data_IF_276922336943
#
_entry.id   IF_276922336943
#
_cell.length_a   1.000
_cell.length_b   1.000
_cell.length_c   1.000
_cell.angle_alpha   90.00
_cell.angle_beta   90.00
_cell.angle_gamma   90.00
#
_symmetry.space_group_name_H-M   'P 1'
#
loop_
_entity.id
_entity.type
_entity.pdbx_description
1 polymer ?
#
# COMPACT_ATOMS: atom_id res chain seq x y z
N UNK A 1 -11.48 2.27 27.89
CA UNK A 1 -10.79 1.38 28.94
C UNK A 1 -10.45 0.22 27.54
N UNK A 2 -10.99 -0.44 27.43
CA UNK A 2 -11.08 -1.85 26.83
C UNK A 2 -9.95 -1.67 25.29
N UNK A 3 -10.09 -0.83 24.30
CA UNK A 3 -9.63 -0.44 23.02
C UNK A 3 -8.00 0.21 23.28
N UNK A 4 -7.91 0.70 24.31
CA UNK A 4 -5.93 1.51 24.44
C UNK A 4 -5.77 -0.01 25.28
N UNK A 5 -5.94 -1.01 25.94
CA UNK A 5 -5.68 -2.37 26.68
C UNK A 5 -5.25 -3.21 25.18
N UNK A 6 -5.91 -2.90 24.35
CA UNK A 6 -6.38 -4.13 23.57
C UNK A 6 -5.08 -4.03 22.16
N UNK A 7 -4.93 -2.56 22.39
CA UNK A 7 -3.92 -1.56 21.63
C UNK A 7 -2.28 -1.70 22.06
N UNK A 8 -2.19 -1.90 23.57
CA UNK A 8 -1.24 -2.32 24.45
C UNK A 8 -0.51 -3.49 24.27
N UNK A 9 -1.37 -4.43 24.26
CA UNK A 9 -0.95 -5.94 23.65
C UNK A 9 -0.49 -6.30 22.15
N UNK A 10 -2.07 -5.31 21.46
CA UNK A 10 -1.20 -5.52 19.93
C UNK A 10 -0.03 -5.26 19.81
N UNK A 11 0.85 -3.94 19.91
CA UNK A 11 1.65 -3.68 20.11
C UNK A 11 3.07 -4.37 20.60
N UNK A 12 2.76 -4.99 21.99
CA UNK A 12 4.08 -5.47 22.60
C UNK A 12 4.07 -7.11 21.66
N UNK A 13 2.85 -7.71 21.28
CA UNK A 13 2.59 -8.58 20.14
C UNK A 13 3.65 -8.31 18.89
N UNK A 14 3.43 -7.07 18.31
CA UNK A 14 3.91 -6.81 16.86
C UNK A 14 5.74 -6.49 17.44
N UNK A 15 5.86 -6.08 18.46
CA UNK A 15 7.19 -6.20 18.96
C UNK A 15 8.00 -7.78 19.10
N UNK A 16 7.23 -8.33 19.88
CA UNK A 16 7.91 -10.13 20.14
C UNK A 16 7.79 -10.46 18.56
N UNK A 17 7.21 -10.01 17.34
CA UNK A 17 7.01 -10.99 16.80
C UNK A 17 8.10 -10.23 15.70
N UNK A 18 8.59 -8.85 15.26
CA UNK A 18 9.41 -8.00 14.73
C UNK A 18 10.77 -8.05 15.26
N UNK A 19 10.89 -8.89 16.68
CA UNK A 19 12.09 -9.02 16.90
C UNK A 19 12.81 -10.30 16.17
N UNK A 20 11.99 -11.51 16.41
CA UNK A 20 12.16 -12.88 15.13
C UNK A 20 12.47 -12.58 13.74
N UNK A 21 11.99 -11.07 13.45
CA UNK A 21 11.84 -11.23 11.80
C UNK A 21 10.97 -11.49 10.97
N UNK A 22 9.46 -11.57 12.00
CA UNK A 22 8.09 -12.09 11.74
C UNK A 22 7.57 -10.81 10.63
N UNK A 23 6.90 -11.46 9.49
CA UNK A 23 6.73 -10.13 8.66
C UNK A 23 5.62 -9.91 9.19
N UNK A 24 4.82 -10.67 9.66
CA UNK A 24 3.01 -9.41 10.03
C UNK A 24 3.67 -8.50 11.44
N UNK A 25 4.80 -9.33 12.03
CA UNK A 25 4.99 -8.55 12.95
C UNK A 25 5.99 -6.97 12.91
N UNK A 26 6.50 -7.19 11.91
CA UNK A 26 7.43 -6.09 10.87
C UNK A 26 6.64 -5.37 10.42
N UNK A 27 5.45 -5.54 9.70
CA UNK A 27 4.65 -4.98 8.62
C UNK A 27 3.45 -3.71 9.95
N UNK A 28 2.82 -4.99 10.93
CA UNK A 28 2.12 -4.42 12.10
C UNK A 28 2.59 -3.43 12.75
N UNK A 29 3.80 -3.95 13.47
CA UNK A 29 4.73 -2.31 14.10
C UNK A 29 4.70 -1.38 12.96
N UNK A 30 5.39 -1.36 11.74
CA UNK A 30 5.12 -0.49 11.10
C UNK A 30 4.16 0.52 10.62
N UNK A 31 3.23 -0.01 10.63
CA UNK A 31 1.79 0.44 10.25
C UNK A 31 1.42 1.44 11.97
N UNK A 32 1.52 0.67 13.14
CA UNK A 32 1.07 1.20 14.48
C UNK A 32 1.92 2.72 14.15
N UNK A 33 3.38 3.04 13.93
CA UNK A 33 4.18 3.86 14.14
C UNK A 33 3.63 4.98 12.99
N UNK A 34 3.24 4.80 11.84
CA UNK A 34 2.64 5.24 11.07
C UNK A 34 1.63 6.19 11.10
N UNK A 35 0.74 5.08 11.86
CA UNK A 35 -0.70 5.88 12.14
C UNK A 35 -0.70 6.58 13.37
N UNK A 36 0.62 6.06 14.66
CA UNK A 36 0.71 6.79 15.69
C UNK A 36 -0.76 6.09 16.77
N UNK A 37 -0.98 4.56 16.12
CA UNK A 37 -1.72 3.74 17.09
C UNK A 37 -0.79 2.65 18.37
N UNK A 38 -1.46 3.27 19.04
CA UNK A 38 -0.75 2.67 20.53
C UNK A 38 0.64 3.35 20.49
N UNK A 39 1.38 4.28 19.76
CA UNK A 39 3.12 4.31 20.12
C UNK A 39 2.66 6.02 19.57
N UNK A 40 3.77 7.27 19.51
CA UNK A 40 3.55 8.29 18.97
C UNK A 40 4.10 7.86 17.32
N UNK A 41 3.43 8.89 16.29
CA UNK A 41 4.01 8.50 15.34
C UNK A 41 4.99 8.95 14.73
N UNK A 42 5.61 7.91 13.76
CA UNK A 42 7.09 8.07 13.75
C UNK A 42 7.36 7.57 12.57
N UNK A 43 7.14 8.17 11.62
CA UNK A 43 7.30 7.80 9.84
C UNK A 43 8.70 7.40 9.61
N UNK A 44 9.92 7.29 10.64
CA UNK A 44 11.34 7.11 10.02
C UNK A 44 11.01 5.68 10.70
N UNK A 45 10.77 5.61 12.02
CA UNK A 45 10.22 4.04 12.40
C UNK A 45 9.65 2.98 11.36
N UNK A 46 8.41 3.52 11.23
CA UNK A 46 7.34 2.60 9.96
C UNK A 46 8.24 2.65 8.91
N UNK A 47 9.25 3.52 8.15
CA UNK A 47 9.92 3.16 6.86
C UNK A 47 10.83 1.61 7.44
N UNK A 48 11.44 1.78 8.30
CA UNK A 48 12.61 1.07 9.17
C UNK A 48 12.09 -0.65 9.24
N UNK A 49 10.81 -0.54 9.82
CA UNK A 49 9.70 -1.83 9.97
C UNK A 49 9.32 -1.96 8.31
N UNK A 50 8.80 -1.29 7.33
CA UNK A 50 8.42 -1.90 6.39
C UNK A 50 10.14 -2.05 5.11
N UNK A 51 10.48 -1.61 5.35
CA UNK A 51 11.70 -2.08 4.63
C UNK A 51 12.14 -3.61 5.16
N UNK A 52 11.98 -3.72 5.99
CA UNK A 52 12.58 -5.11 7.23
C UNK A 52 11.60 -6.49 6.17
N UNK A 53 10.31 -5.79 6.60
CA UNK A 53 8.97 -6.70 6.08
C UNK A 53 9.02 -6.74 4.09
N UNK A 54 9.29 -5.74 3.62
CA UNK A 54 9.90 -5.68 2.50
C UNK A 54 10.48 -6.82 1.71
N UNK A 55 11.55 -6.50 2.35
CA UNK A 55 13.06 -7.18 2.08
C UNK A 55 12.69 -8.97 2.17
N UNK A 56 11.81 -9.19 3.04
CA UNK A 56 11.06 -10.45 2.97
C UNK A 56 9.85 -10.64 1.80
N UNK A 57 9.68 -10.26 0.81
CA UNK A 57 8.91 -10.33 -0.33
C UNK A 57 7.57 -10.10 0.13
N UNK A 58 6.97 -9.54 0.83
CA UNK A 58 5.80 -9.00 1.68
C UNK A 58 5.44 -7.98 0.71
N UNK A 59 4.09 -8.46 -0.19
CA UNK A 59 3.37 -7.42 -1.07
C UNK A 59 2.95 -6.28 -0.23
N UNK A 60 2.06 -6.49 0.98
CA UNK A 60 1.82 -5.38 1.67
C UNK A 60 3.03 -4.61 2.16
N UNK A 61 3.85 -4.78 2.91
CA UNK A 61 4.66 -3.99 3.07
C UNK A 61 5.52 -3.30 2.27
N UNK A 62 5.80 -3.83 1.06
CA UNK A 62 6.15 -3.15 -0.17
C UNK A 62 4.57 -2.13 -0.68
N UNK A 63 3.66 -2.11 -0.37
CA UNK A 63 3.11 -1.26 -0.90
C UNK A 63 2.36 -0.34 0.13
N UNK A 64 3.17 -0.48 1.52
CA UNK A 64 3.38 0.33 2.81
C UNK A 64 4.75 1.16 2.18
N UNK A 65 5.82 0.89 1.60
CA UNK A 65 7.30 1.38 1.19
C UNK A 65 6.66 2.24 0.45
N UNK A 66 5.83 1.98 -0.39
CA UNK A 66 5.86 2.91 -2.00
C UNK A 66 4.82 3.86 -1.47
N UNK A 67 3.84 3.90 -0.60
CA UNK A 67 3.08 4.86 0.25
C UNK A 67 4.48 6.09 0.80
N UNK A 68 5.05 5.18 1.41
CA UNK A 68 5.96 6.43 2.33
C UNK A 68 6.66 7.37 1.20
N UNK A 69 6.77 6.73 0.21
CA UNK A 69 7.92 7.40 -1.10
C UNK A 69 6.85 8.56 -1.67
N UNK A 70 5.66 8.39 -2.26
CA UNK A 70 4.58 9.05 -2.92
C UNK A 70 4.15 10.26 -2.01
N UNK A 71 4.16 9.65 -0.74
CA UNK A 71 3.79 10.61 0.48
C UNK A 71 4.73 11.89 1.03
N UNK A 72 6.31 11.22 0.72
CA UNK A 72 7.60 11.52 1.69
C UNK A 72 7.40 11.49 2.96
N UNK A 73 6.60 10.12 3.58
CA UNK A 73 6.77 10.14 5.02
C UNK A 73 7.77 9.15 5.33
N UNK A 74 8.45 9.80 6.13
CA UNK A 74 9.74 9.17 6.85
C UNK A 74 11.05 8.97 5.46
N UNK A 75 10.76 9.42 4.49
CA UNK A 75 11.62 9.29 3.13
C UNK A 75 11.64 10.38 2.58
N UNK A 76 12.32 10.86 1.69
CA UNK A 76 12.17 11.46 0.63
C UNK A 76 11.34 11.25 -0.54
N UNK A 77 10.34 12.19 -0.48
CA UNK A 77 9.50 12.05 -1.70
C UNK A 77 9.91 11.81 -3.19
N UNK A 78 9.71 10.62 -3.71
CA UNK A 78 10.49 9.99 -4.98
C UNK A 78 8.72 9.19 -5.67
N UNK A 79 8.09 9.78 -7.07
CA UNK A 79 6.93 9.19 -7.29
C UNK A 79 8.01 7.62 -8.29
N UNK A 80 9.06 8.05 -8.81
CA UNK A 80 9.24 6.79 -10.01
C UNK A 80 9.76 5.86 -8.53
N UNK A 81 10.33 5.85 -7.88
CA UNK A 81 10.56 4.90 -6.67
C UNK A 81 9.05 3.93 -6.10
N UNK A 82 7.95 4.80 -6.02
CA UNK A 82 6.78 4.93 -5.25
C UNK A 82 5.74 3.61 -6.61
N UNK A 83 6.59 4.02 -7.71
CA UNK A 83 5.80 3.41 -9.13
C UNK A 83 6.44 1.89 -8.76
N UNK A 84 7.48 2.22 -8.95
CA UNK A 84 8.59 0.59 -8.88
C UNK A 84 7.74 -0.40 -7.93
N UNK A 85 7.63 0.44 -6.63
CA UNK A 85 6.89 -0.80 -5.75
C UNK A 85 5.66 -0.61 -6.00
N UNK A 86 4.81 -0.34 -6.24
CA UNK A 86 3.46 -0.17 -6.57
C UNK A 86 3.26 -1.54 -7.42
N UNK A 87 3.97 -1.23 -8.52
CA UNK A 87 4.17 -2.25 -10.03
C UNK A 87 4.82 -3.65 -8.76
N UNK A 88 5.58 -3.99 -8.15
CA UNK A 88 6.04 -4.54 -7.56
C UNK A 88 5.39 -5.63 -6.95
N UNK A 89 4.31 -4.78 -5.91
CA UNK A 89 3.60 -5.38 -5.01
C UNK A 89 2.03 -5.91 -6.19
N UNK A 90 1.34 -4.97 -6.83
CA UNK A 90 0.69 -5.45 -7.68
C UNK A 90 1.15 -6.62 -8.44
N UNK A 91 2.05 -6.96 -9.12
CA UNK A 91 2.44 -8.22 -9.70
C UNK A 91 2.53 -9.63 -8.83
N UNK A 92 2.41 -9.29 -7.37
CA UNK A 92 2.79 -10.30 -6.59
C UNK A 92 1.21 -10.64 -5.57
N UNK A 93 -0.14 -9.70 -6.55
CA UNK A 93 -1.43 -9.87 -6.28
C UNK A 93 -1.93 -9.11 -5.22
N UNK A 94 -1.72 -7.63 -4.68
CA UNK A 94 -1.83 -6.89 -3.69
C UNK A 94 -2.94 -6.35 -4.53
N UNK A 95 -4.41 -6.07 -4.05
CA UNK A 95 -4.91 -5.57 -4.53
C UNK A 95 -5.05 -3.97 -4.35
N UNK A 96 -4.59 -3.27 -3.68
CA UNK A 96 -4.67 -1.87 -3.49
C UNK A 96 -3.64 -1.32 -3.92
N UNK A 97 -2.25 -1.86 -4.88
CA UNK A 97 -1.22 -1.60 -5.48
C UNK A 97 -2.04 -1.68 -6.97
N UNK A 98 -2.60 -2.89 -7.17
CA UNK A 98 -3.05 -3.14 -8.38
C UNK A 98 -4.35 -1.90 -8.91
N UNK A 99 -4.99 -1.10 -7.84
CA UNK A 99 -5.38 -0.04 -7.84
C UNK A 99 -5.32 0.98 -7.67
N UNK A 100 -3.50 1.08 -7.57
CA UNK A 100 -3.25 2.25 -7.82
C UNK A 100 -1.99 2.50 -8.58
N UNK A 101 -2.13 0.94 -9.37
CA UNK A 101 -1.22 1.04 -11.11
C UNK A 101 -2.59 1.23 -11.55
N UNK A 102 -3.77 0.97 -12.02
CA UNK A 102 -5.16 1.30 -12.28
C UNK A 102 -5.13 2.81 -13.06
N UNK A 103 -5.22 3.58 -11.39
CA UNK A 103 -5.17 4.92 -11.53
C UNK A 103 -4.06 6.09 -12.28
N UNK A 104 -2.91 5.28 -12.33
CA UNK A 104 -1.59 5.53 -12.71
C UNK A 104 -1.67 5.72 -14.55
N UNK A 105 -2.12 4.54 -14.77
CA UNK A 105 -2.58 4.20 -16.40
C UNK A 105 -3.66 5.66 -16.71
N UNK A 106 -4.95 5.51 -15.83
CA UNK A 106 -5.70 6.15 -15.87
C UNK A 106 -5.68 7.76 -16.08
N UNK A 107 -4.46 7.94 -15.15
CA UNK A 107 -4.15 9.96 -15.35
C UNK A 107 -3.21 10.09 -16.03
N UNK A 108 -2.24 9.26 -16.44
CA UNK A 108 -1.04 9.13 -16.75
C UNK A 108 0.09 9.77 -16.27
N UNK A 109 0.13 9.40 -14.72
CA UNK A 109 0.89 10.11 -13.70
C UNK A 109 1.98 8.74 -13.79
N UNK A 110 3.21 9.91 -14.28
CA UNK A 110 4.59 8.82 -14.40
C UNK A 110 4.65 7.50 -15.20
N UNK A 111 3.33 7.52 -16.30
CA UNK A 111 3.33 6.57 -17.08
C UNK A 111 2.81 7.30 -18.60
N UNK A 112 2.62 6.79 -19.54
CA UNK A 112 1.85 6.76 -20.42
C UNK A 112 0.65 6.53 -20.35
N UNK A 113 -0.73 7.66 -20.15
CA UNK A 113 -1.97 7.36 -20.27
C UNK A 113 -2.54 6.20 -21.09
N UNK A 114 -3.37 5.52 -20.83
CA UNK A 114 -3.61 4.33 -21.13
C UNK A 114 -4.92 3.98 -20.59
N UNK A 115 -6.25 4.16 -20.95
CA UNK A 115 -7.01 3.35 -20.16
C UNK A 115 -7.07 1.53 -20.98
N UNK A 116 -6.46 1.18 -21.05
CA UNK A 116 -6.58 -0.14 -21.49
C UNK A 116 -5.41 -0.91 -20.63
N UNK A 117 -4.26 -0.63 -20.14
CA UNK A 117 -3.97 -0.86 -18.87
C UNK A 117 -4.38 -0.46 -17.84
N UNK A 118 -4.97 0.78 -17.89
CA UNK A 118 -6.00 1.46 -16.29
C UNK A 118 -6.58 -0.18 -16.48
N UNK A 119 -8.35 -0.44 -16.90
CA UNK A 119 -8.76 -1.81 -16.70
C UNK A 119 -8.06 -2.43 -16.79
N UNK A 120 -7.26 -3.28 -17.13
CA UNK A 120 -6.21 -4.57 -16.90
C UNK A 120 -6.46 -4.82 -15.16
N UNK A 121 -5.55 -3.41 -14.49
CA UNK A 121 -4.95 -3.55 -13.41
C UNK A 121 -5.83 -3.05 -12.61
N UNK A 122 -7.10 -2.67 -13.25
CA UNK A 122 -8.27 -1.98 -12.20
C UNK A 122 -9.37 -3.29 -12.07
N UNK A 123 -9.18 -4.01 -12.98
CA UNK A 123 -10.33 -5.89 -13.13
C UNK A 123 -9.27 -6.79 -12.22
N UNK A 124 -8.29 -6.73 -12.00
CA UNK A 124 -7.46 -7.21 -11.33
C UNK A 124 -7.61 -7.00 -9.55
N UNK A 125 -7.90 -5.96 -9.34
CA UNK A 125 -8.06 -5.37 -8.55
C UNK A 125 -9.33 -5.73 -7.42
N UNK A 126 -10.11 -5.28 -8.85
CA UNK A 126 -12.30 -5.82 -8.88
C UNK A 126 -12.47 -7.12 -8.37
N UNK A 127 -11.53 -8.01 -8.99
CA UNK A 127 -11.74 -9.53 -8.82
C UNK A 127 -11.86 -10.36 -7.46
N UNK A 128 -10.53 -9.27 -6.67
CA UNK A 128 -10.49 -9.66 -5.45
C UNK A 128 -11.60 -8.63 -4.51
N UNK A 129 -12.37 -8.08 -5.13
CA UNK A 129 -13.43 -7.60 -4.34
C UNK A 129 -13.08 -6.06 -3.94
N UNK A 130 -12.19 -5.31 -4.37
CA UNK A 130 -11.15 -4.16 -3.65
C UNK A 130 -12.73 -3.07 -4.79
N UNK A 131 -13.90 -2.94 -3.68
CA UNK A 131 -14.47 -1.55 -3.81
C UNK A 131 -14.25 -0.52 -4.99
N UNK A 132 -13.27 0.11 -4.67
CA UNK A 132 -12.98 1.51 -5.05
C UNK A 132 -11.99 0.90 -6.63
N UNK A 133 -11.93 -0.14 -7.07
CA UNK A 133 -11.52 -0.66 -8.28
C UNK A 133 -12.78 -0.63 -8.99
N UNK A 134 -14.23 -1.84 -8.50
CA UNK A 134 -14.85 -1.73 -9.21
C UNK A 134 -15.66 -0.30 -9.87
N UNK A 135 -15.78 0.70 -8.77
CA UNK A 135 -16.01 1.92 -9.07
C UNK A 135 -15.64 2.72 -10.16
N UNK A 136 -14.39 2.33 -10.28
CA UNK A 136 -13.49 3.32 -11.45
C UNK A 136 -13.85 2.81 -12.64
N UNK A 137 -13.90 1.38 -13.11
CA UNK A 137 -14.08 0.60 -13.81
C UNK A 137 -15.51 1.11 -14.37
N UNK A 138 -16.37 1.15 -13.41
CA UNK A 138 -17.77 1.95 -13.78
C UNK A 138 -17.46 3.33 -14.62
N UNK A 139 -16.78 4.26 -14.05
CA UNK A 139 -16.59 5.66 -14.42
C UNK A 139 -15.88 5.01 -15.09
N UNK A 140 -15.10 4.22 -16.00
CA UNK A 140 -13.90 4.76 -16.83
C UNK A 140 -15.15 3.85 -18.29
N UNK A 141 -16.13 2.82 -18.06
CA UNK A 141 -17.22 2.56 -18.80
C UNK A 141 -18.15 3.31 -19.34
N UNK A 142 -18.54 4.36 -18.27
CA UNK A 142 -19.66 5.16 -18.79
C UNK A 142 -19.18 6.44 -19.18
N UNK A 143 -18.10 6.87 -19.00
CA UNK A 143 -17.50 7.77 -19.90
C UNK A 143 -17.02 8.15 -21.20
N UNK A 144 -16.84 6.17 -22.01
CA UNK A 144 -16.60 5.66 -22.95
C UNK A 144 -17.70 5.60 -23.89
N UNK A 145 -19.24 5.84 -23.16
CA UNK A 145 -20.65 5.85 -23.60
C UNK A 145 -21.02 7.13 -24.14
N UNK A 146 -19.94 8.15 -23.40
CA UNK A 146 -20.90 9.12 -23.85
C UNK A 146 -19.92 9.83 -25.20
N UNK A 147 -18.86 9.34 -25.84
CA UNK A 147 -18.41 9.38 -26.64
C UNK A 147 -18.73 9.12 -27.96
#
# INVERSE_FOLDING_TARGET
YGVIKDLSIAIEWYRKAAKQGNIAGLNGLGGCYYDGKGVEQNYLEAVKYFKKAAAQDSEAAIYNLALCYENGHGVEQNLDEAMKLYQQSAEKGDAKAQYKMGIFYKEGQGVEKSYTEAKIWLRKAAVQGYSKAIEELRSIEDSIKIE
#
